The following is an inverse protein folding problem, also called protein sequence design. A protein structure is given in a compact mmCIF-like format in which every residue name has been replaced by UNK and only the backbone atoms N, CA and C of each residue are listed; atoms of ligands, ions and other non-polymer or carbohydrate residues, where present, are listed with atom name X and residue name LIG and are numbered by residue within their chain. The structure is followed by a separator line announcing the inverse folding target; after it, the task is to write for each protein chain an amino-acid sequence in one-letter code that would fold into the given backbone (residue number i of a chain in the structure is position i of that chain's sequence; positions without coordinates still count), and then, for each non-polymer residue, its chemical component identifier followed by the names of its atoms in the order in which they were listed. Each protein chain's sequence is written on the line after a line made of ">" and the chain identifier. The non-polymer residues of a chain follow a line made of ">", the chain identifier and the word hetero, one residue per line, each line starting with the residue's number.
data_IF_347856437849
#
_entry.id   IF_347856437849
#
_cell.length_a   1.000
_cell.length_b   1.000
_cell.length_c   1.000
_cell.angle_alpha   90.00
_cell.angle_beta   90.00
_cell.angle_gamma   90.00
#
_symmetry.space_group_name_H-M   'P 1'
#
loop_
_entity.id
_entity.type
_entity.pdbx_description
1 polymer ?
#
# COMPACT_ATOMS: atom_id res chain seq x y z
N UNK A 1 45.68 22.22 -23.19
CA UNK A 1 44.12 22.61 -23.38
C UNK A 1 43.26 21.35 -22.93
N UNK A 2 42.82 21.24 -22.26
CA UNK A 2 40.97 21.30 -21.66
C UNK A 2 40.32 20.10 -22.52
N UNK A 3 39.92 19.05 -21.28
CA UNK A 3 39.18 19.17 -20.12
C UNK A 3 39.12 17.82 -19.66
N UNK A 4 38.70 17.66 -18.61
CA UNK A 4 38.35 16.54 -17.78
C UNK A 4 37.32 15.84 -17.71
N UNK A 5 37.36 14.62 -17.81
CA UNK A 5 35.75 14.12 -18.10
C UNK A 5 35.78 13.64 -16.80
N UNK A 6 34.87 14.62 -16.26
CA UNK A 6 34.50 15.00 -15.18
C UNK A 6 33.27 13.55 -14.88
N UNK A 7 34.01 12.93 -13.67
CA UNK A 7 33.28 11.69 -12.87
C UNK A 7 31.92 12.35 -12.65
N UNK A 8 30.83 11.95 -13.32
CA UNK A 8 29.74 12.56 -12.57
C UNK A 8 28.93 11.61 -12.16
N UNK A 9 29.40 11.09 -10.73
CA UNK A 9 29.28 10.26 -9.30
C UNK A 9 28.32 11.22 -8.84
N UNK A 10 27.31 10.87 -9.29
CA UNK A 10 25.85 12.23 -8.30
C UNK A 10 25.96 11.27 -7.48
N UNK A 11 26.36 11.65 -6.36
CA UNK A 11 26.11 11.39 -5.08
C UNK A 11 24.85 12.31 -4.63
N UNK A 12 23.91 11.31 -4.66
CA UNK A 12 22.34 11.67 -4.23
C UNK A 12 22.43 12.70 -3.13
N UNK A 13 22.85 13.66 -2.76
CA UNK A 13 22.92 14.62 -1.45
C UNK A 13 21.18 14.07 -0.57
N UNK A 14 21.05 13.50 0.12
CA UNK A 14 20.31 12.88 0.86
C UNK A 14 20.35 13.64 1.80
N UNK A 15 19.22 14.26 2.08
CA UNK A 15 19.07 15.08 3.90
C UNK A 15 17.97 14.26 4.59
N UNK A 16 18.54 13.43 5.45
CA UNK A 16 17.51 12.53 6.04
C UNK A 16 16.91 13.37 7.15
N UNK A 17 17.38 14.53 7.19
CA UNK A 17 16.72 15.27 8.43
C UNK A 17 15.47 16.55 7.72
N UNK A 18 15.34 16.53 6.25
CA UNK A 18 14.57 17.24 5.81
C UNK A 18 13.13 17.29 6.01
N UNK A 19 12.17 17.53 7.52
CA UNK A 19 10.93 17.95 7.83
C UNK A 19 9.89 17.64 6.88
N UNK A 20 10.03 18.72 5.66
CA UNK A 20 8.49 19.27 5.18
C UNK A 20 8.66 17.71 4.07
N UNK A 21 9.26 16.77 3.58
CA UNK A 21 9.49 15.84 2.95
C UNK A 21 9.08 14.57 3.06
N UNK A 22 9.48 14.55 4.65
CA UNK A 22 9.05 13.26 5.85
C UNK A 22 7.66 13.23 5.69
N UNK A 23 7.12 14.74 6.00
CA UNK A 23 5.72 14.78 6.24
C UNK A 23 4.92 14.81 4.88
N UNK A 24 5.39 15.02 4.17
CA UNK A 24 4.61 14.72 2.78
C UNK A 24 4.29 13.30 2.09
N UNK A 25 5.48 12.42 2.53
CA UNK A 25 5.63 11.57 2.36
C UNK A 25 4.71 10.53 3.31
N UNK A 26 4.66 11.08 4.83
CA UNK A 26 4.09 10.35 5.33
C UNK A 26 2.31 10.35 5.29
N UNK A 27 1.98 11.35 5.42
CA UNK A 27 0.65 11.56 4.23
C UNK A 27 0.71 10.76 3.39
N UNK A 28 1.34 10.49 1.68
CA UNK A 28 1.24 10.02 1.02
C UNK A 28 0.52 7.97 1.60
N UNK A 29 1.88 7.48 2.22
CA UNK A 29 1.54 6.31 2.62
C UNK A 29 0.35 6.84 2.98
N UNK A 30 -0.04 7.09 4.32
CA UNK A 30 -1.03 7.33 4.93
C UNK A 30 -2.69 7.03 4.48
N UNK A 31 -2.85 7.92 3.05
CA UNK A 31 -3.50 7.82 2.26
C UNK A 31 -4.27 6.74 1.29
N UNK A 32 -2.52 5.88 1.07
CA UNK A 32 -2.28 4.62 0.85
C UNK A 32 -2.96 3.33 1.80
N UNK A 33 -2.74 3.44 3.23
CA UNK A 33 -3.05 2.58 4.13
C UNK A 33 -4.42 2.76 4.51
N UNK A 34 -5.28 4.18 4.38
CA UNK A 34 -6.45 3.87 4.75
C UNK A 34 -7.20 3.47 3.38
N UNK A 35 -6.76 3.59 2.36
CA UNK A 35 -7.52 2.76 1.18
C UNK A 35 -7.46 1.49 1.18
N UNK A 36 -6.00 0.99 1.49
CA UNK A 36 -5.57 -0.82 2.03
C UNK A 36 -6.75 -1.45 2.63
N UNK A 37 -6.97 -0.53 4.03
CA UNK A 37 -8.38 -0.71 5.36
C UNK A 37 -9.00 -0.66 5.21
N UNK A 38 -9.50 0.22 4.12
CA UNK A 38 -11.41 0.21 3.37
C UNK A 38 -11.42 -0.95 2.81
N UNK A 39 -10.38 -1.72 2.00
CA UNK A 39 -10.74 -2.66 0.72
C UNK A 39 -10.74 -3.90 1.60
N UNK A 40 -9.68 -4.26 2.48
CA UNK A 40 -9.48 -5.72 3.22
C UNK A 40 -10.95 -5.60 4.07
N UNK A 41 -11.12 -4.89 5.16
CA UNK A 41 -12.15 -4.89 6.04
C UNK A 41 -13.45 -4.91 5.08
N UNK A 42 -13.70 -4.67 3.90
CA UNK A 42 -15.01 -4.36 3.34
C UNK A 42 -15.15 -5.65 2.57
N UNK A 43 -14.04 -6.57 2.05
CA UNK A 43 -14.10 -7.66 1.39
C UNK A 43 -14.21 -8.96 2.06
N UNK A 44 -13.60 -8.36 3.64
CA UNK A 44 -13.98 -9.95 4.52
C UNK A 44 -15.13 -9.65 5.32
N UNK A 45 -16.00 -7.69 5.42
CA UNK A 45 -17.08 -8.13 5.97
C UNK A 45 -17.77 -8.29 5.29
N UNK A 46 -17.91 -7.79 3.82
CA UNK A 46 -18.93 -8.62 2.73
C UNK A 46 -19.17 -10.39 3.01
N UNK A 47 -18.37 -10.98 2.75
CA UNK A 47 -17.94 -12.44 3.10
C UNK A 47 -18.75 -13.20 4.31
N UNK A 48 -18.50 -12.42 5.49
CA UNK A 48 -19.20 -12.54 6.72
C UNK A 48 -20.68 -11.99 6.65
N UNK A 49 -21.18 -11.05 5.79
CA UNK A 49 -22.37 -11.25 6.06
C UNK A 49 -23.47 -11.67 5.21
N UNK A 50 -22.89 -12.37 3.98
CA UNK A 50 -23.05 -12.98 2.75
C UNK A 50 -23.23 -14.80 3.60
N UNK A 51 -22.46 -14.68 4.55
CA UNK A 51 -22.31 -16.54 5.01
C UNK A 51 -21.36 -16.90 3.99
N UNK A 52 -21.28 -17.19 3.09
CA UNK A 52 -20.41 -18.19 2.03
C UNK A 52 -19.09 -18.59 2.36
N UNK A 53 -19.33 -20.23 2.49
CA UNK A 53 -18.29 -21.06 3.15
C UNK A 53 -17.65 -20.71 1.71
N UNK A 54 -16.28 -20.06 1.98
CA UNK A 54 -15.13 -20.26 0.98
C UNK A 54 -14.17 -20.49 1.37
N UNK A 55 -12.81 -21.06 1.03
CA UNK A 55 -11.64 -21.52 1.29
C UNK A 55 -10.70 -20.08 1.92
N UNK A 56 -10.57 -19.98 3.50
CA UNK A 56 -10.07 -18.70 3.66
C UNK A 56 -8.89 -17.78 3.02
N UNK A 57 -8.39 -18.96 2.93
CA UNK A 57 -7.07 -18.18 1.82
C UNK A 57 -7.19 -17.62 0.72
N UNK A 58 -8.76 -17.92 0.04
CA UNK A 58 -9.04 -17.34 -1.32
C UNK A 58 -9.83 -15.91 -1.01
N UNK A 59 -10.31 -15.78 0.23
CA UNK A 59 -10.91 -14.57 0.65
C UNK A 59 -9.66 -13.36 1.27
N UNK A 60 -8.86 -14.04 1.81
CA UNK A 60 -7.44 -13.26 2.16
C UNK A 60 -7.53 -12.92 1.00
N UNK A 61 -6.82 -13.60 -0.10
CA UNK A 61 -6.27 -13.10 -0.84
C UNK A 61 -7.22 -12.43 -2.17
N UNK A 62 -8.33 -12.20 -2.18
CA UNK A 62 -9.44 -11.29 -2.70
C UNK A 62 -9.09 -10.41 -1.70
N UNK A 63 -9.26 -9.94 -0.14
CA UNK A 63 -9.33 -9.04 0.30
C UNK A 63 -7.61 -8.16 0.21
N UNK A 64 -6.77 -8.88 0.04
CA UNK A 64 -5.76 -8.07 -0.52
C UNK A 64 -5.57 -7.50 -1.63
N UNK A 65 -6.28 -8.57 -2.68
CA UNK A 65 -6.08 -7.23 -4.05
C UNK A 65 -7.14 -6.70 -3.85
N UNK A 66 -8.40 -6.54 -3.73
CA UNK A 66 -9.16 -5.50 -3.12
C UNK A 66 -8.47 -4.20 -2.49
N UNK A 67 -7.92 -4.18 -1.52
CA UNK A 67 -7.03 -3.36 -0.84
C UNK A 67 -6.41 -2.72 -1.26
N UNK A 68 -5.27 -2.81 -2.09
CA UNK A 68 -4.31 -2.86 -3.05
C UNK A 68 -5.14 -1.98 -4.43
N UNK A 69 -6.06 -2.79 -4.70
CA UNK A 69 -6.96 -1.73 -5.98
C UNK A 69 -7.54 -0.56 -5.06
N UNK A 70 -8.18 -0.38 -4.02
CA UNK A 70 -8.75 0.57 -3.34
C UNK A 70 -7.76 1.83 -3.11
N UNK A 71 -6.53 1.35 -2.67
CA UNK A 71 -5.54 1.98 -2.12
C UNK A 71 -4.77 2.70 -3.75
N UNK A 72 -4.50 2.14 -4.42
CA UNK A 72 -4.33 2.69 -5.98
C UNK A 72 -4.94 3.66 -6.71
N UNK A 73 -6.40 3.44 -6.53
CA UNK A 73 -7.01 4.28 -7.15
C UNK A 73 -7.42 5.46 -6.08
N UNK A 74 -7.30 5.20 -4.83
CA UNK A 74 -7.77 6.92 -3.97
C UNK A 74 -6.13 7.38 -3.91
N UNK A 75 -4.88 6.90 -3.74
CA UNK A 75 -3.89 7.66 -4.05
C UNK A 75 -3.72 8.56 -5.49
N UNK A 76 -4.17 7.88 -6.45
CA UNK A 76 -3.93 8.16 -8.16
C UNK A 76 -5.00 9.58 -7.88
N UNK A 77 -6.01 9.22 -7.57
CA UNK A 77 -7.20 10.18 -7.90
C UNK A 77 -6.57 11.74 -6.90
N UNK A 78 -6.14 11.38 -5.67
CA UNK A 78 -5.19 12.71 -4.61
C UNK A 78 -3.95 12.92 -5.37
N UNK A 79 -3.37 12.05 -5.95
CA UNK A 79 -2.36 12.42 -6.65
C UNK A 79 -2.24 12.89 -8.08
N UNK A 80 -3.17 12.61 -8.82
CA UNK A 80 -3.97 13.47 -10.10
C UNK A 80 -3.83 14.78 -10.05
N UNK A 81 -4.45 15.79 -8.61
CA UNK A 81 -4.73 16.58 -8.44
C UNK A 81 -3.56 17.75 -8.13
N UNK A 82 -2.76 17.06 -8.06
CA UNK A 82 -1.24 17.45 -7.37
C UNK A 82 -0.26 17.54 -8.81
N UNK A 83 -0.16 16.63 -9.47
CA UNK A 83 0.68 16.00 -10.48
C UNK A 83 0.47 15.54 -12.36
N UNK A 84 -0.57 15.79 -11.95
CA UNK A 84 -1.29 15.08 -13.45
C UNK A 84 -1.29 13.52 -13.52
N UNK A 85 -2.07 12.68 -14.68
CA UNK A 85 -2.59 11.63 -13.92
C UNK A 85 -1.15 10.82 -14.64
N UNK A 86 -0.39 10.34 -15.53
CA UNK A 86 0.71 10.10 -15.98
C UNK A 86 1.32 9.83 -14.53
N UNK A 87 1.90 11.10 -14.42
CA UNK A 87 2.81 10.63 -13.15
C UNK A 87 2.55 9.97 -12.02
N UNK A 88 0.99 10.75 -11.47
CA UNK A 88 0.22 10.30 -10.54
C UNK A 88 0.02 8.81 -10.29
N UNK A 89 0.03 7.99 -11.09
CA UNK A 89 -0.13 6.45 -11.36
C UNK A 89 1.40 6.09 -10.95
N UNK A 90 2.25 6.48 -12.18
CA UNK A 90 3.70 6.05 -11.49
C UNK A 90 4.25 5.94 -10.54
N UNK A 91 3.53 7.11 -9.81
CA UNK A 91 4.36 7.65 -8.03
C UNK A 91 3.33 6.66 -7.33
N UNK A 92 2.14 6.31 -7.37
CA UNK A 92 1.16 5.59 -6.92
C UNK A 92 1.65 4.11 -6.70
N UNK A 93 1.57 3.36 -8.18
CA UNK A 93 2.27 2.12 -8.70
C UNK A 93 4.12 2.13 -7.81
N UNK A 94 4.70 3.02 -7.92
CA UNK A 94 6.53 2.95 -7.45
C UNK A 94 6.88 3.30 -5.49
N UNK A 95 5.84 4.10 -5.20
CA UNK A 95 6.15 4.32 -3.76
C UNK A 95 5.91 3.61 -2.81
N UNK A 96 4.54 3.04 -2.87
CA UNK A 96 4.68 1.84 -1.53
C UNK A 96 3.65 0.20 -2.40
N UNK A 97 3.96 -0.13 -3.57
CA UNK A 97 3.58 -1.56 -3.87
C UNK A 97 3.95 -2.10 -3.26
N UNK A 98 5.48 -2.62 -2.95
CA UNK A 98 6.60 -4.12 -3.00
C UNK A 98 6.19 -3.54 -1.04
N UNK A 99 6.54 -2.50 -0.44
CA UNK A 99 5.90 -2.54 1.05
C UNK A 99 4.54 -2.70 1.73
N UNK A 100 4.13 -2.51 0.37
CA UNK A 100 2.47 -2.66 0.73
C UNK A 100 1.73 -4.70 0.90
N UNK A 101 2.34 -5.32 -0.39
CA UNK A 101 1.94 -6.46 -0.46
C UNK A 101 3.22 -7.01 0.84
N UNK A 102 4.53 -6.78 1.39
CA UNK A 102 4.67 -7.02 2.13
C UNK A 102 4.07 -7.11 3.25
N UNK A 103 3.43 -6.16 3.53
CA UNK A 103 2.38 -5.87 5.25
C UNK A 103 1.21 -6.70 4.68
N UNK A 104 0.70 -7.36 3.85
CA UNK A 104 -0.84 -7.98 3.90
C UNK A 104 -0.06 -9.50 3.52
N UNK A 105 0.89 -9.61 2.89
CA UNK A 105 1.46 -10.90 3.10
C UNK A 105 1.99 -11.16 4.59
N UNK A 106 2.30 -10.42 5.40
CA UNK A 106 2.73 -10.79 7.01
C UNK A 106 1.53 -10.95 7.81
N UNK A 107 0.97 -10.10 7.56
CA UNK A 107 -0.89 -10.29 7.82
C UNK A 107 -1.99 -11.80 8.02
N UNK A 108 -1.89 -12.05 5.97
CA UNK A 108 -2.26 -13.29 5.98
C UNK A 108 -1.45 -14.22 6.75
N UNK A 109 0.13 -14.03 6.97
CA UNK A 109 0.82 -15.52 7.14
C UNK A 109 0.37 -15.31 8.90
N UNK A 110 0.44 -14.47 9.82
CA UNK A 110 0.04 -14.23 10.95
C UNK A 110 -1.46 -14.64 11.56
N UNK A 111 -2.40 -14.39 10.54
CA UNK A 111 -3.68 -14.95 10.64
C UNK A 111 -4.24 -16.50 10.67
N UNK A 112 -3.26 -17.19 9.70
CA UNK A 112 -2.73 -18.36 9.48
C UNK A 112 -2.28 -19.42 10.55
N UNK A 113 -1.76 -19.05 11.12
CA UNK A 113 -0.81 -19.17 12.30
C UNK A 113 -1.78 -18.67 13.87
N UNK A 114 -2.53 -18.29 13.81
CA UNK A 114 -2.65 -17.45 15.03
C UNK A 114 -4.47 -17.75 14.88
N UNK A 115 -5.38 -18.20 13.94
CA UNK A 115 -6.65 -17.96 14.03
C UNK A 115 -7.11 -19.46 12.91
N UNK A 116 -6.11 -20.22 12.84
CA UNK A 116 -6.34 -21.40 11.76
C UNK A 116 -7.01 -20.71 10.22
N UNK A 117 -7.84 -19.78 10.45
CA UNK A 117 -9.04 -19.36 9.70
C UNK A 117 -9.47 -17.71 9.52
N UNK A 118 -9.24 -17.38 8.16
CA UNK A 118 -9.87 -15.87 8.65
C UNK A 118 -11.40 -15.43 9.38
N UNK A 119 -11.43 -15.07 10.40
CA UNK A 119 -13.00 -14.95 11.64
C UNK A 119 -12.12 -13.24 12.16
N UNK A 120 -12.86 -12.44 11.92
CA UNK A 120 -13.20 -11.21 13.16
C UNK A 120 -13.45 -11.53 14.20
N UNK A 121 -13.39 -12.15 15.62
CA UNK A 121 -13.85 -11.89 16.65
C UNK A 121 -13.39 -10.88 17.02
N UNK A 122 -14.95 -10.37 17.49
CA UNK A 122 -14.87 -8.93 18.03
C UNK A 122 -14.22 -8.77 19.54
N UNK A 123 -13.65 -10.15 19.81
CA UNK A 123 -13.64 -10.88 21.77
C UNK A 123 -12.48 -9.56 22.23
N UNK A 124 -12.83 -8.98 22.45
CA UNK A 124 -12.33 -9.00 24.06
C UNK A 124 -13.67 -8.48 25.17
#
# INVERSE_FOLDING_TARGET
>A
MVEKIIQVSNSLNIEWNCTPTWRKASYNTSWCLLGCSIGDMGTILYFQLMEIDWPVFLIMALAVFNGLVTSIVLETIILYKQMGLRLGLKTALGMSLISMISMEVAMNLTDFFLTGGATLNWWV
#
